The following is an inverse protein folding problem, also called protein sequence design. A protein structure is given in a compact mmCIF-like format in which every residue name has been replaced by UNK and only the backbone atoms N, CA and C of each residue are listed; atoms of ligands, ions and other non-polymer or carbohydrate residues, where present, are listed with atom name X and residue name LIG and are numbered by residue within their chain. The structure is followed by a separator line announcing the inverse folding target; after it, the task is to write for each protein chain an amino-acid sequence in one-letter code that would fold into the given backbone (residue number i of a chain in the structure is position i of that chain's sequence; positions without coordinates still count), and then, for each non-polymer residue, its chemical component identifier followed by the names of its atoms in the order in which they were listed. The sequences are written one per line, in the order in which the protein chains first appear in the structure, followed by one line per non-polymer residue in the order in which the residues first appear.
data_IF_826076540848
#
_entry.id   IF_826076540848
#
_cell.length_a   1.000
_cell.length_b   1.000
_cell.length_c   1.000
_cell.angle_alpha   90.00
_cell.angle_beta   90.00
_cell.angle_gamma   90.00
#
_symmetry.space_group_name_H-M   'P 1'
#
loop_
_entity.id
_entity.type
_entity.pdbx_description
1 polymer ?
#
# COMPACT_ATOMS: atom_id res chain seq x y z
N UNK A 1 -19.84 6.79 6.32
CA UNK A 1 -18.98 5.45 6.20
C UNK A 1 -17.72 5.82 6.21
N UNK A 2 -17.09 4.54 6.40
CA UNK A 2 -15.09 4.74 5.98
C UNK A 2 -14.96 4.01 5.01
N UNK A 3 -13.59 4.04 4.34
CA UNK A 3 -13.47 3.70 3.17
C UNK A 3 -11.75 3.67 3.53
N UNK A 4 -11.04 2.07 2.91
CA UNK A 4 -9.53 1.96 2.32
C UNK A 4 -9.31 2.04 0.90
N UNK A 5 -8.64 2.56 0.52
CA UNK A 5 -7.98 2.20 -0.86
C UNK A 5 -7.28 1.09 -0.74
N UNK A 6 -7.14 0.00 -1.27
CA UNK A 6 -6.33 -1.73 -1.17
C UNK A 6 -5.89 -2.02 -2.60
N UNK A 7 -5.39 -2.48 -2.62
CA UNK A 7 -5.08 -3.72 -3.68
C UNK A 7 -5.80 -4.82 -4.21
N UNK A 8 -6.13 -4.48 -5.49
CA UNK A 8 -7.34 -5.52 -5.95
C UNK A 8 -6.53 -6.73 -5.61
N UNK A 9 -5.67 -7.16 -5.87
CA UNK A 9 -5.07 -8.75 -5.63
C UNK A 9 -4.30 -8.46 -4.13
N UNK A 10 -3.97 -7.85 -2.96
CA UNK A 10 -4.17 -7.84 -1.82
C UNK A 10 -4.21 -8.97 -1.24
N UNK A 11 -4.22 -9.55 -0.08
CA UNK A 11 -4.33 -9.86 1.06
C UNK A 11 -5.76 -9.85 1.69
N UNK A 12 -5.84 -8.49 2.15
CA UNK A 12 -6.54 -7.86 2.03
C UNK A 12 -8.22 -8.16 1.55
N UNK A 13 -8.21 -8.09 0.59
CA UNK A 13 -8.81 -8.23 -0.69
C UNK A 13 -9.39 -9.57 -0.82
N UNK A 14 -8.17 -10.06 -0.99
CA UNK A 14 -8.59 -12.03 -1.65
C UNK A 14 -8.92 -12.80 -0.48
N UNK A 15 -8.21 -12.66 0.84
CA UNK A 15 -7.93 -13.77 1.13
C UNK A 15 -8.32 -13.48 2.77
N UNK A 16 -9.32 -12.84 3.23
CA UNK A 16 -9.69 -12.43 4.82
C UNK A 16 -11.18 -12.44 4.59
N UNK A 17 -12.00 -13.05 4.02
CA UNK A 17 -12.90 -13.39 3.38
C UNK A 17 -14.13 -12.44 3.78
N UNK A 18 -13.79 -10.62 3.54
CA UNK A 18 -14.52 -9.42 3.20
C UNK A 18 -14.43 -8.65 4.84
N UNK A 19 -13.74 -9.49 5.81
CA UNK A 19 -13.48 -9.18 6.73
C UNK A 19 -13.86 -7.58 7.16
N UNK A 20 -13.42 -6.81 6.41
CA UNK A 20 -12.93 -5.16 6.40
C UNK A 20 -14.57 -4.61 6.04
N UNK A 21 -15.41 -5.21 5.37
CA UNK A 21 -17.08 -4.91 5.45
C UNK A 21 -17.63 -5.40 6.23
N UNK A 22 -17.42 -6.91 6.51
CA UNK A 22 -18.83 -7.58 7.05
C UNK A 22 -18.28 -7.82 8.50
N UNK A 23 -17.19 -7.70 9.10
CA UNK A 23 -16.99 -7.26 10.58
C UNK A 23 -16.86 -5.85 10.54
N UNK A 24 -15.91 -4.75 9.96
CA UNK A 24 -15.62 -3.54 10.31
C UNK A 24 -15.99 -2.50 9.48
N UNK A 25 -17.52 -3.27 8.60
CA UNK A 25 -18.32 -2.11 8.60
C UNK A 25 -17.67 -1.11 7.39
N UNK A 26 -16.37 -1.03 6.74
CA UNK A 26 -15.67 -0.85 5.85
C UNK A 26 -16.06 -0.79 4.53
N UNK A 27 -15.97 -0.19 3.62
CA UNK A 27 -15.68 -0.31 2.56
C UNK A 27 -14.53 -0.41 1.59
N UNK A 28 -14.26 -0.88 0.39
CA UNK A 28 -12.97 -1.06 0.18
C UNK A 28 -12.86 -0.45 -1.35
N UNK A 29 -12.03 0.40 -1.43
CA UNK A 29 -11.62 0.94 -3.09
C UNK A 29 -10.71 -0.15 -3.27
N UNK A 30 -10.84 -1.12 -4.54
CA UNK A 30 -10.12 -2.00 -4.72
C UNK A 30 -9.23 -1.18 -6.14
N UNK A 31 -7.57 -1.07 -5.98
CA UNK A 31 -7.15 -0.61 -7.40
C UNK A 31 -6.43 -1.32 -7.39
N UNK A 32 -5.74 -2.10 -9.34
CA UNK A 32 -5.57 -2.78 -9.88
C UNK A 32 -4.23 -2.19 -10.12
N UNK A 33 -2.87 -3.66 -9.53
CA UNK A 33 -1.82 -3.18 -9.21
C UNK A 33 -1.00 -3.28 -10.42
N UNK A 34 -0.35 -2.59 -11.00
CA UNK A 34 0.80 -3.08 -12.09
C UNK A 34 1.53 -4.10 -12.17
N UNK A 35 1.47 -5.16 -13.42
CA UNK A 35 1.14 -6.52 -13.35
C UNK A 35 2.71 -7.14 -12.80
N UNK A 36 3.58 -5.77 -13.33
CA UNK A 36 5.50 -6.60 -13.41
C UNK A 36 5.50 -5.73 -12.39
N UNK A 37 5.28 -5.07 -11.41
CA UNK A 37 5.78 -4.24 -10.53
C UNK A 37 5.23 -4.23 -9.01
N UNK A 38 3.66 -4.85 -9.31
CA UNK A 38 2.59 -4.67 -7.82
C UNK A 38 2.50 -3.54 -7.74
N UNK A 39 2.74 -2.47 -7.88
CA UNK A 39 2.66 -1.10 -7.69
C UNK A 39 1.34 -0.31 -7.96
N UNK A 40 0.61 0.01 -7.21
CA UNK A 40 -0.54 1.28 -7.19
C UNK A 40 -0.16 2.24 -7.90
N UNK A 41 -0.81 2.75 -9.31
CA UNK A 41 -0.49 4.09 -9.52
C UNK A 41 -1.48 5.30 -8.78
N UNK A 42 -0.29 6.20 -8.89
CA UNK A 42 -0.77 7.29 -7.92
C UNK A 42 -2.02 8.39 -8.38
N UNK A 43 -2.20 8.39 -9.67
CA UNK A 43 -3.07 8.83 -10.34
C UNK A 43 -5.49 8.28 -10.30
N UNK A 44 -4.99 7.30 -10.40
CA UNK A 44 -5.94 6.22 -10.21
C UNK A 44 -6.28 6.46 -8.81
N UNK A 45 -5.46 6.20 -7.90
CA UNK A 45 -5.55 6.78 -5.78
C UNK A 45 -6.28 7.97 -5.80
N UNK A 46 -5.70 9.73 -6.82
CA UNK A 46 -6.00 10.76 -6.24
C UNK A 46 -7.38 10.66 -7.13
N UNK A 47 -7.93 9.93 -8.26
CA UNK A 47 -9.06 10.02 -8.73
C UNK A 47 -9.97 8.97 -8.38
N UNK A 48 -10.00 8.28 -7.54
CA UNK A 48 -10.97 7.30 -6.62
C UNK A 48 -10.41 7.96 -5.06
N UNK A 49 -10.43 8.65 -4.73
CA UNK A 49 -10.02 9.08 -3.27
C UNK A 49 -10.87 10.12 -2.98
N UNK A 50 -11.75 10.09 -2.19
CA UNK A 50 -12.69 10.90 -1.66
C UNK A 50 -12.88 11.35 -0.17
N UNK A 51 -12.87 12.81 -0.05
CA UNK A 51 -12.47 13.32 1.34
C UNK A 51 -13.89 14.23 1.56
N UNK A 52 -14.64 14.09 0.99
CA UNK A 52 -15.97 15.34 0.77
C UNK A 52 -16.64 14.80 1.94
N UNK A 53 -17.32 15.93 2.81
CA UNK A 53 -18.48 15.38 3.55
C UNK A 53 -19.46 14.80 3.11
N UNK A 54 -20.02 14.68 1.69
CA UNK A 54 -21.16 13.64 1.62
C UNK A 54 -21.93 12.70 1.89
N UNK A 55 -23.05 12.94 2.67
CA UNK A 55 -23.40 11.78 2.92
C UNK A 55 -23.81 10.48 2.08
N UNK A 56 -23.53 10.15 0.94
CA UNK A 56 -24.03 9.63 0.08
C UNK A 56 -22.92 8.92 -0.25
N UNK A 57 -21.52 9.09 0.09
CA UNK A 57 -20.54 8.21 -0.27
C UNK A 57 -19.10 8.10 0.99
N UNK A 58 -18.57 6.86 1.05
CA UNK A 58 -18.07 6.23 2.49
C UNK A 58 -16.58 7.56 1.91
N UNK A 59 -15.98 8.12 3.05
CA UNK A 59 -14.75 8.84 2.75
C UNK A 59 -13.50 7.64 3.04
N UNK A 60 -12.66 8.07 2.31
CA UNK A 60 -11.43 7.45 2.28
C UNK A 60 -10.59 7.74 3.59
N UNK A 61 -9.94 6.49 3.91
CA UNK A 61 -9.10 6.84 5.40
C UNK A 61 -7.83 6.51 5.38
N UNK A 62 -7.90 5.44 4.42
CA UNK A 62 -6.18 4.62 4.99
C UNK A 62 -6.02 4.00 3.13
N UNK A 63 -4.86 4.53 2.86
CA UNK A 63 -4.07 3.48 1.52
C UNK A 63 -3.21 2.29 2.08
N UNK A 64 -3.70 1.11 1.69
CA UNK A 64 -3.21 0.13 2.40
C UNK A 64 -1.93 0.07 0.96
N UNK A 65 -0.93 -0.70 1.42
CA UNK A 65 -0.06 -1.65 -0.04
C UNK A 65 0.71 -3.21 1.22
N UNK A 66 0.95 -3.89 0.11
CA UNK A 66 1.81 -5.14 0.66
C UNK A 66 2.80 -5.29 -0.06
N UNK A 67 3.66 -6.07 1.24
CA UNK A 67 5.46 -5.99 1.21
C UNK A 67 5.76 -7.38 1.84
N UNK A 68 6.52 -8.37 1.49
CA UNK A 68 6.36 -8.77 -0.47
C UNK A 68 5.19 -9.27 -0.08
N UNK A 69 4.26 -8.37 -1.65
CA UNK A 69 3.54 -8.98 -2.52
C UNK A 69 3.21 -10.28 -3.11
N UNK A 70 2.50 -11.11 -1.96
CA UNK A 70 2.44 -12.58 -2.26
C UNK A 70 1.75 -13.11 -3.57
N UNK A 71 0.51 -12.28 -3.72
CA UNK A 71 -0.41 -12.62 -5.17
C UNK A 71 0.36 -12.06 -6.43
N UNK A 72 0.93 -11.21 -6.35
CA UNK A 72 2.03 -10.93 -7.51
C UNK A 72 3.20 -11.37 -8.20
N UNK A 73 3.56 -12.12 -7.03
CA UNK A 73 4.99 -13.32 -7.64
C UNK A 73 6.10 -12.91 -6.54
N UNK A 74 5.35 -12.56 -5.01
CA UNK A 74 6.17 -11.90 -4.09
C UNK A 74 7.28 -10.35 -4.12
N UNK A 75 7.11 -10.05 -4.88
CA UNK A 75 7.49 -8.76 -5.48
C UNK A 75 7.73 -8.02 -3.93
N UNK A 76 9.22 -7.40 -4.06
CA UNK A 76 9.65 -6.82 -3.03
C UNK A 76 9.25 -5.43 -3.36
N UNK A 77 8.12 -4.28 -2.96
CA UNK A 77 8.35 -2.92 -3.58
C UNK A 77 9.81 -2.33 -3.26
N UNK A 78 10.18 -1.33 -4.43
CA UNK A 78 11.12 -0.69 -4.11
C UNK A 78 10.99 0.66 -2.95
N UNK A 79 11.68 1.06 -2.16
CA UNK A 79 11.66 1.69 -0.99
C UNK A 79 11.51 3.06 -1.47
N UNK A 80 11.79 3.81 -2.69
CA UNK A 80 11.43 5.00 -3.08
C UNK A 80 10.17 4.93 -3.82
N UNK A 81 9.37 3.78 -4.37
CA UNK A 81 8.36 4.04 -4.33
C UNK A 81 7.18 3.71 -3.13
N UNK A 82 7.43 3.55 -2.14
CA UNK A 82 7.10 3.38 -0.47
C UNK A 82 7.05 4.82 -0.08
N UNK A 83 8.34 5.58 -0.55
CA UNK A 83 8.25 6.52 0.27
C UNK A 83 7.24 7.71 -0.61
N UNK A 84 7.20 7.50 -1.86
CA UNK A 84 6.41 8.22 -2.79
C UNK A 84 5.11 8.03 -2.03
N UNK A 85 4.65 6.64 -2.01
CA UNK A 85 3.12 6.61 -1.85
C UNK A 85 2.70 6.95 0.04
N UNK A 86 4.03 6.91 0.80
CA UNK A 86 3.90 7.82 2.17
C UNK A 86 3.46 9.22 2.18
N UNK A 87 4.44 10.01 1.31
CA UNK A 87 3.98 11.36 0.56
C UNK A 87 2.68 11.92 0.13
N UNK A 88 2.34 11.18 -0.92
CA UNK A 88 1.41 10.95 -2.05
C UNK A 88 -0.09 11.03 -0.21
N UNK A 89 -0.11 9.99 0.01
CA UNK A 89 -1.09 9.49 1.45
C UNK A 89 -1.03 10.85 2.39
N UNK A 90 0.00 10.99 2.99
CA UNK A 90 -0.09 11.71 4.09
C UNK A 90 -0.15 13.22 3.93
N UNK A 91 0.87 13.96 2.53
CA UNK A 91 0.84 15.26 2.26
C UNK A 91 -0.02 16.01 1.50
N UNK A 92 -0.57 15.09 0.74
CA UNK A 92 -1.07 15.19 -0.57
C UNK A 92 -2.93 14.83 -0.31
N UNK A 93 -3.05 13.51 0.52
CA UNK A 93 -4.79 13.41 0.70
C UNK A 93 -5.31 13.08 1.65
N UNK A 94 -4.32 13.56 2.65
CA UNK A 94 -4.49 13.27 4.10
C UNK A 94 -5.21 11.68 4.46
N UNK A 95 -4.24 10.72 4.47
CA UNK A 95 -4.93 9.36 4.40
C UNK A 95 -3.39 9.25 5.30
N UNK A 96 -4.21 7.79 5.72
CA UNK A 96 -3.07 7.20 6.83
C UNK A 96 -2.72 6.23 5.91
N UNK A 97 -1.05 5.25 6.12
CA UNK A 97 -0.99 4.65 5.29
C UNK A 97 -0.63 3.62 6.19
N UNK A 98 -1.04 2.21 5.51
CA UNK A 98 -1.17 1.19 6.47
C UNK A 98 -0.15 -0.03 5.41
N UNK A 99 1.01 -1.02 5.98
CA UNK A 99 1.83 -1.55 5.19
C UNK A 99 1.46 -3.15 5.65
N UNK A 100 0.99 -3.96 5.07
CA UNK A 100 0.73 -5.63 5.08
C UNK A 100 1.82 -6.38 4.60
N UNK A 101 3.02 -6.21 5.91
CA UNK A 101 4.17 -6.86 6.23
C UNK A 101 4.38 -7.80 6.30
N UNK A 102 3.55 -9.08 6.12
CA UNK A 102 3.47 -10.39 6.60
C UNK A 102 4.80 -11.10 6.33
N UNK A 103 5.53 -10.67 5.60
CA UNK A 103 6.88 -10.88 4.53
C UNK A 103 7.87 -9.79 5.02
N UNK A 104 7.63 -8.85 5.36
CA UNK A 104 8.37 -7.73 5.28
C UNK A 104 10.34 -7.46 5.54
N UNK A 105 10.54 -8.74 5.87
CA UNK A 105 11.96 -9.14 6.59
C UNK A 105 12.31 -9.80 5.08
N UNK A 106 11.73 -10.46 4.50
CA UNK A 106 12.04 -10.93 2.67
C UNK A 106 12.14 -9.54 2.15
N UNK A 107 11.32 -8.59 2.23
CA UNK A 107 11.91 -7.52 1.48
C UNK A 107 13.19 -6.51 2.00
N UNK A 108 13.22 -6.90 3.05
CA UNK A 108 14.55 -5.81 3.42
C UNK A 108 15.81 -6.90 2.96
N UNK A 109 15.41 -7.91 2.89
CA UNK A 109 17.20 -9.31 2.29
C UNK A 109 16.65 -8.57 0.85
N UNK A 110 16.09 -9.07 0.64
CA UNK A 110 16.28 -8.49 -1.02
C UNK A 110 16.30 -7.47 -1.60
N UNK A 111 15.99 -6.41 -1.17
CA UNK A 111 16.38 -5.18 -1.36
C UNK A 111 17.92 -4.51 -1.14
N UNK A 112 18.30 -5.30 0.23
CA UNK A 112 20.46 -5.21 1.03
C UNK A 112 21.21 -6.15 0.00
N UNK A 113 20.10 -7.02 -1.18
CA UNK A 113 21.31 -7.60 -1.68
C UNK A 113 21.15 -7.36 -3.03
N UNK A 114 20.38 -6.29 -3.66
CA UNK A 114 20.30 -4.88 -4.93
C UNK A 114 21.25 -4.41 -4.53
N UNK A 115 21.38 -3.59 -3.05
CA UNK A 115 22.21 -2.34 -2.87
C UNK A 115 23.77 -3.00 -2.57
N UNK A 116 24.21 -4.14 -2.67
CA UNK A 116 25.26 -4.86 -2.44
C UNK A 116 26.39 -4.66 -4.00
N UNK A 117 25.23 -4.59 -4.99
CA UNK A 117 25.90 -4.51 -6.52
C UNK A 117 26.12 -2.62 -6.62
N UNK A 118 25.70 -1.50 -5.55
CA UNK A 118 25.83 -0.38 -6.53
C UNK A 118 26.39 -0.31 -4.87
N UNK A 119 27.87 0.29 -5.04
CA UNK A 119 28.33 0.97 -3.55
C UNK A 119 28.63 1.83 -3.25
N UNK A 120 27.25 2.17 -2.13
CA UNK A 120 27.26 3.15 -1.43
C UNK A 120 26.71 3.14 0.09
N UNK A 121 27.34 2.84 0.82
CA UNK A 121 27.24 3.01 2.76
C UNK A 121 25.81 2.50 3.22
N UNK A 122 25.69 1.17 3.78
CA UNK A 122 24.09 0.96 4.54
C UNK A 122 23.56 2.03 5.04
N UNK A 123 22.48 2.34 4.63
CA UNK A 123 21.37 2.72 5.01
C UNK A 123 21.25 2.75 6.86
N UNK A 124 21.34 4.02 7.32
CA UNK A 124 21.02 3.55 8.98
C UNK A 124 19.69 3.64 9.22
N UNK A 125 19.14 2.56 9.74
CA UNK A 125 17.44 2.23 10.11
C UNK A 125 18.05 3.58 11.46
N UNK A 126 16.69 4.81 10.98
CA UNK A 126 16.59 5.95 12.40
C UNK A 126 15.00 5.58 12.89
N UNK A 127 14.82 4.65 13.83
CA UNK A 127 13.93 5.43 14.59
C UNK A 127 13.34 5.94 15.22
N UNK A 128 12.66 6.94 14.83
CA UNK A 128 12.12 8.05 15.70
C UNK A 128 10.23 7.95 15.86
#
# INVERSE_FOLDING_TARGET
ASEIVVGANSHICLWEGGNAAGLAGISTRQVYEDPNTAQLDSDTIRDCWVLDDDDHTPKTRVLCLENTHNMMGGVALPPTYMDAMSELAKNELNLRLHLDGARVMNAIVAQSSNDNNNSSSPATITTT
#
